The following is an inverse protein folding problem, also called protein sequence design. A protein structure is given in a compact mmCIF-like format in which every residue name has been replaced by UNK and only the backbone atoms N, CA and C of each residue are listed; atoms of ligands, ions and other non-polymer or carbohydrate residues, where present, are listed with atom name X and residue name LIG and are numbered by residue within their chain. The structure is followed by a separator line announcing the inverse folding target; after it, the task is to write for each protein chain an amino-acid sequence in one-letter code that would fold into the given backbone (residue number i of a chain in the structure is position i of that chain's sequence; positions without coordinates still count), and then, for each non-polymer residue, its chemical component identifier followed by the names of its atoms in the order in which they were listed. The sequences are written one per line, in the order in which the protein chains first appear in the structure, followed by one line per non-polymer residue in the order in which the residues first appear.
data_IF_326467472498
#
_entry.id   IF_326467472498
#
_cell.length_a   1.000
_cell.length_b   1.000
_cell.length_c   1.000
_cell.angle_alpha   90.00
_cell.angle_beta   90.00
_cell.angle_gamma   90.00
#
_symmetry.space_group_name_H-M   'P 1'
#
loop_
_entity.id
_entity.type
_entity.pdbx_description
1 polymer ?
#
# COMPACT_ATOMS: atom_id res chain seq x y z
N UNK A 1 34.08 -2.80 68.13
CA UNK A 1 34.20 -2.85 66.39
C UNK A 1 33.36 -3.27 65.92
N UNK A 2 32.22 -2.05 65.33
CA UNK A 2 30.79 -1.95 64.80
C UNK A 2 31.56 -1.65 63.08
N UNK A 3 30.74 -2.83 62.40
CA UNK A 3 30.95 -2.79 60.83
C UNK A 3 29.86 -1.80 60.45
N UNK A 4 30.05 -1.30 59.73
CA UNK A 4 28.70 -0.39 58.65
C UNK A 4 28.80 -0.78 57.09
N UNK A 5 27.89 -2.00 56.82
CA UNK A 5 27.52 -2.34 55.25
C UNK A 5 26.81 -0.71 54.53
N UNK A 6 27.72 -0.34 53.92
CA UNK A 6 27.25 0.70 52.98
C UNK A 6 26.22 -0.35 51.78
N UNK A 7 25.34 -0.59 52.06
CA UNK A 7 24.16 -0.87 50.70
C UNK A 7 24.15 0.28 49.39
N UNK A 8 24.75 -0.31 48.66
CA UNK A 8 24.71 0.90 47.59
C UNK A 8 23.59 0.54 46.11
N UNK A 9 22.64 0.92 46.66
CA UNK A 9 21.15 1.41 45.66
C UNK A 9 21.92 1.57 44.45
N UNK A 10 22.02 0.78 43.13
CA UNK A 10 22.04 1.09 41.98
C UNK A 10 20.42 1.24 41.42
N UNK A 11 20.22 2.69 41.11
CA UNK A 11 19.28 3.14 40.16
C UNK A 11 19.24 2.76 39.37
N UNK A 12 18.38 1.93 38.73
CA UNK A 12 18.23 1.42 36.93
C UNK A 12 17.29 2.90 36.47
N UNK A 13 17.86 3.63 36.23
CA UNK A 13 17.40 4.53 35.39
C UNK A 13 16.43 3.80 34.45
N UNK A 14 15.11 3.47 33.98
CA UNK A 14 14.18 2.92 33.06
C UNK A 14 14.37 4.26 31.79
N UNK A 15 15.22 4.23 31.06
CA UNK A 15 15.23 5.22 29.82
C UNK A 15 13.97 4.89 28.93
N UNK A 16 13.26 5.91 29.65
CA UNK A 16 11.81 5.93 28.57
C UNK A 16 12.13 6.41 26.98
N UNK A 17 12.35 5.91 26.70
CA UNK A 17 12.49 6.14 25.10
C UNK A 17 11.69 7.15 24.45
N UNK A 18 11.76 8.57 24.36
CA UNK A 18 11.25 9.62 24.51
C UNK A 18 10.64 8.96 22.57
N UNK A 19 9.41 8.47 23.02
CA UNK A 19 8.56 8.50 21.15
C UNK A 19 8.54 10.39 20.88
N UNK A 20 9.46 10.76 19.46
CA UNK A 20 9.68 11.92 19.13
C UNK A 20 8.27 12.66 18.83
N UNK A 21 8.55 13.58 19.84
CA UNK A 21 7.01 15.01 20.09
C UNK A 21 7.31 15.13 18.10
N UNK A 22 5.86 14.70 17.18
CA UNK A 22 5.74 15.61 16.32
C UNK A 22 4.38 16.70 16.02
N UNK A 23 3.94 17.20 17.43
CA UNK A 23 3.00 18.13 17.17
C UNK A 23 3.90 19.32 16.13
N UNK A 24 3.39 19.79 15.36
CA UNK A 24 3.83 21.08 14.55
C UNK A 24 4.24 20.86 13.53
N UNK A 25 5.00 19.00 13.36
CA UNK A 25 6.09 19.25 12.67
C UNK A 25 5.55 19.20 11.45
N UNK A 26 6.46 19.38 10.01
CA UNK A 26 5.77 19.01 8.74
C UNK A 26 6.01 17.42 8.36
N UNK A 27 5.39 16.62 7.88
CA UNK A 27 5.77 15.19 7.26
C UNK A 27 5.61 15.47 6.06
N UNK A 28 6.11 15.34 5.11
CA UNK A 28 5.63 15.20 3.38
C UNK A 28 5.05 13.64 3.42
N UNK A 29 4.32 13.63 2.48
CA UNK A 29 3.35 12.31 2.38
C UNK A 29 3.49 11.89 0.53
N UNK A 30 4.40 10.91 -0.04
CA UNK A 30 3.91 10.44 -1.40
C UNK A 30 3.06 9.86 -1.44
N UNK A 31 2.22 10.42 -2.56
CA UNK A 31 0.91 9.53 -3.10
C UNK A 31 0.77 9.38 -4.90
N UNK A 32 0.27 8.46 -5.14
CA UNK A 32 -0.10 8.23 -6.63
C UNK A 32 -1.27 8.26 -6.81
N UNK A 33 -2.24 9.10 -6.64
CA UNK A 33 -3.83 9.46 -6.99
C UNK A 33 -4.35 9.04 -8.01
N UNK A 34 -3.78 7.58 -8.71
CA UNK A 34 -4.51 7.04 -9.50
C UNK A 34 -5.46 5.58 -9.35
N UNK A 35 -5.24 5.33 -7.88
CA UNK A 35 -5.81 4.15 -7.07
C UNK A 35 -6.86 4.43 -6.41
N UNK A 36 -8.15 4.40 -7.06
CA UNK A 36 -9.71 4.69 -6.59
C UNK A 36 -9.75 3.11 -6.11
N UNK A 37 -10.66 2.87 -4.64
CA UNK A 37 -10.68 3.82 -4.02
C UNK A 37 -9.69 4.52 -2.90
N UNK A 38 -8.74 3.65 -3.01
CA UNK A 38 -7.98 4.08 -2.10
C UNK A 38 -7.13 5.31 -2.01
N UNK A 39 -6.51 5.64 -3.00
CA UNK A 39 -6.28 7.00 -3.22
C UNK A 39 -6.26 7.40 -4.95
N UNK A 40 -7.09 8.50 -4.68
CA UNK A 40 -7.59 9.50 -5.74
C UNK A 40 -7.97 10.81 -5.77
N UNK A 41 -7.77 11.37 -6.70
CA UNK A 41 -8.66 12.98 -6.98
C UNK A 41 -9.80 13.18 -7.63
N UNK A 42 -10.90 13.56 -6.72
CA UNK A 42 -11.93 14.19 -7.07
C UNK A 42 -12.42 15.09 -8.45
N UNK A 43 -13.02 15.64 -9.01
CA UNK A 43 -12.76 16.32 -10.53
C UNK A 43 -12.75 18.01 -9.95
N UNK A 44 -12.82 18.39 -9.18
CA UNK A 44 -12.11 19.57 -8.48
C UNK A 44 -10.59 19.42 -8.00
N UNK A 45 -9.82 18.51 -8.09
CA UNK A 45 -8.35 18.08 -7.68
C UNK A 45 -8.53 17.50 -6.28
N UNK A 46 -9.10 17.41 -5.57
CA UNK A 46 -9.52 17.41 -3.92
C UNK A 46 -8.65 15.62 -4.04
N UNK A 47 -7.59 15.76 -3.37
CA UNK A 47 -7.22 14.21 -3.21
C UNK A 47 -8.06 13.50 -2.02
N UNK A 48 -8.51 12.22 -2.18
CA UNK A 48 -9.38 11.31 -1.29
C UNK A 48 -8.86 10.08 -1.74
N UNK A 49 -9.96 9.37 -0.76
CA UNK A 49 -9.73 8.14 -0.83
C UNK A 49 -9.42 7.05 1.02
N UNK A 50 -9.47 5.87 0.92
CA UNK A 50 -9.23 5.31 1.99
C UNK A 50 -7.90 5.60 2.88
N UNK A 51 -7.47 5.23 1.71
CA UNK A 51 -5.74 5.20 2.63
C UNK A 51 -5.39 6.94 2.39
N UNK A 52 -6.07 8.32 1.83
CA UNK A 52 -5.83 9.38 2.62
C UNK A 52 -6.53 9.83 3.54
N UNK A 53 -7.73 9.27 4.21
CA UNK A 53 -8.48 9.27 5.23
C UNK A 53 -8.04 8.51 6.22
N UNK A 54 -7.16 7.48 6.37
CA UNK A 54 -6.52 6.55 7.10
C UNK A 54 -5.46 7.47 7.47
N UNK A 55 -4.50 7.60 6.53
CA UNK A 55 -3.51 8.86 6.72
C UNK A 55 -3.31 10.24 7.35
N UNK A 56 -4.26 10.54 6.69
CA UNK A 56 -4.74 11.75 7.92
C UNK A 56 -5.55 11.48 8.72
N UNK A 57 -5.90 10.56 9.70
CA UNK A 57 -6.43 10.13 11.09
C UNK A 57 -5.05 9.67 11.72
N UNK A 58 -4.37 9.42 11.17
CA UNK A 58 -2.61 9.28 11.56
C UNK A 58 -1.50 10.31 12.29
N UNK A 59 -2.10 11.21 10.88
CA UNK A 59 -1.27 12.56 11.09
C UNK A 59 -1.70 13.46 12.50
N UNK A 60 -3.31 13.46 12.25
CA UNK A 60 -4.24 13.82 13.50
C UNK A 60 -3.83 13.43 14.87
N UNK A 61 -3.50 12.27 15.24
CA UNK A 61 -3.34 11.35 16.36
C UNK A 61 -1.87 11.77 16.51
N UNK A 62 -0.96 12.68 15.76
CA UNK A 62 0.03 13.07 15.91
C UNK A 62 0.54 14.34 16.15
N UNK A 63 -0.64 14.64 15.96
CA UNK A 63 -0.64 16.23 15.64
C UNK A 63 0.26 16.68 14.80
N UNK A 64 0.85 16.56 13.69
CA UNK A 64 1.71 16.55 13.20
C UNK A 64 0.86 17.36 11.82
N UNK A 65 1.06 18.26 10.94
CA UNK A 65 1.64 18.70 10.07
C UNK A 65 1.56 18.08 8.41
N UNK A 66 1.01 17.49 7.75
CA UNK A 66 1.12 16.35 6.53
C UNK A 66 0.74 17.03 5.60
N UNK A 67 1.57 16.56 4.95
CA UNK A 67 1.40 17.58 3.47
C UNK A 67 1.59 16.64 2.48
N UNK A 68 0.62 16.23 1.40
CA UNK A 68 0.43 15.51 0.18
C UNK A 68 1.48 16.09 -0.80
N UNK A 69 2.57 14.66 -1.52
CA UNK A 69 3.08 15.28 -2.45
C UNK A 69 3.07 14.06 -3.58
N UNK A 70 2.69 14.53 -4.51
CA UNK A 70 2.02 13.41 -6.05
C UNK A 70 3.55 12.56 -6.16
N UNK A 71 3.58 12.04 -6.29
CA UNK A 71 5.26 10.75 -7.46
C UNK A 71 4.38 9.47 -8.41
N UNK A 72 4.65 9.26 -8.87
CA UNK A 72 4.37 8.24 -9.87
C UNK A 72 5.01 6.71 -8.76
N UNK A 73 4.71 5.58 -8.71
CA UNK A 73 4.24 5.03 -7.98
C UNK A 73 5.56 4.49 -7.88
N UNK A 74 6.53 3.96 -9.38
CA UNK A 74 7.90 3.61 -9.69
C UNK A 74 8.88 4.13 -9.08
N UNK A 75 8.76 5.96 -8.74
CA UNK A 75 9.38 7.03 -8.27
C UNK A 75 9.36 6.82 -6.52
N UNK A 76 8.60 6.14 -6.18
CA UNK A 76 8.73 6.36 -4.43
C UNK A 76 9.82 6.08 -3.77
N UNK A 77 9.99 4.85 -3.97
CA UNK A 77 11.41 4.25 -2.71
C UNK A 77 12.44 4.91 -3.47
N UNK A 78 12.74 5.26 -4.64
CA UNK A 78 14.06 6.44 -4.88
C UNK A 78 14.05 7.62 -4.47
N UNK A 79 12.50 8.38 -4.67
CA UNK A 79 12.26 9.15 -4.02
C UNK A 79 11.87 9.50 -2.54
N UNK A 80 11.73 8.42 -1.82
CA UNK A 80 12.09 8.75 -0.40
C UNK A 80 13.39 8.81 0.04
N UNK A 81 14.19 7.59 -0.62
CA UNK A 81 15.60 7.54 -0.27
C UNK A 81 16.40 9.08 -0.80
N UNK A 82 16.09 9.48 -1.52
CA UNK A 82 16.50 10.65 -1.75
C UNK A 82 15.74 12.36 -1.11
N UNK A 83 15.27 11.74 -0.18
CA UNK A 83 14.48 13.02 1.22
C UNK A 83 13.66 13.91 -0.07
N UNK A 84 12.81 13.53 -1.19
CA UNK A 84 11.86 14.18 -1.71
C UNK A 84 10.48 14.28 -0.67
N UNK A 85 10.49 13.21 0.08
CA UNK A 85 8.96 13.15 1.15
C UNK A 85 9.97 12.41 2.36
N UNK A 86 9.12 12.49 3.45
CA UNK A 86 9.42 11.30 4.48
C UNK A 86 8.54 10.07 4.97
N UNK A 87 7.48 10.09 3.60
CA UNK A 87 6.63 8.44 3.83
C UNK A 87 6.17 8.38 2.47
N UNK A 88 5.89 7.27 2.13
CA UNK A 88 5.42 6.84 1.19
C UNK A 88 3.83 6.38 1.85
N UNK A 89 2.73 6.82 1.27
CA UNK A 89 1.51 6.45 1.94
C UNK A 89 0.70 6.58 0.85
N UNK A 90 0.44 5.19 -0.17
CA UNK A 90 0.40 5.04 -1.65
C UNK A 90 -0.33 3.36 -1.55
N UNK A 91 -0.82 3.12 -0.72
CA UNK A 91 -1.08 1.76 -0.79
C UNK A 91 0.17 0.30 -1.16
N UNK A 92 1.18 0.68 -0.50
CA UNK A 92 2.62 0.17 -1.25
C UNK A 92 2.60 -1.40 -0.27
N UNK A 93 2.40 -2.17 -0.44
CA UNK A 93 2.45 -3.52 -0.50
C UNK A 93 4.16 -3.51 0.63
N UNK A 94 3.77 -4.41 1.46
CA UNK A 94 5.09 -4.59 2.41
C UNK A 94 5.29 -6.40 1.68
N UNK A 95 6.83 -5.97 0.98
CA UNK A 95 7.37 -7.16 0.78
C UNK A 95 8.74 -7.80 0.93
N UNK A 96 9.07 -8.32 1.05
CA UNK A 96 10.71 -8.92 1.81
C UNK A 96 11.95 -8.31 0.55
N UNK A 97 11.50 -7.50 -0.61
CA UNK A 97 12.60 -7.57 -2.01
C UNK A 97 12.03 -5.84 -1.22
N UNK A 98 11.27 -4.92 -0.97
CA UNK A 98 10.72 -3.78 -0.50
C UNK A 98 11.72 -3.10 0.87
N UNK A 99 11.39 -4.32 1.29
CA UNK A 99 11.69 -4.43 3.35
C UNK A 99 13.36 -4.56 3.50
N UNK A 100 14.57 -4.59 2.01
CA UNK A 100 15.50 -4.59 2.43
C UNK A 100 16.20 -3.26 2.19
N UNK A 101 15.00 -2.53 1.35
CA UNK A 101 15.54 -0.68 1.26
C UNK A 101 15.00 -0.11 2.16
N UNK A 102 13.53 -0.13 2.39
CA UNK A 102 13.02 0.46 3.45
C UNK A 102 12.83 -0.17 4.45
N UNK A 103 12.08 0.95 5.22
CA UNK A 103 11.41 0.06 6.68
C UNK A 103 9.52 0.35 6.07
N UNK A 104 8.93 -0.23 6.87
CA UNK A 104 7.40 -0.17 7.05
C UNK A 104 6.88 -0.19 8.27
N UNK A 105 5.96 0.97 8.43
CA UNK A 105 4.75 0.70 9.43
C UNK A 105 3.92 -1.03 9.59
N UNK A 106 3.34 -0.83 10.92
CA UNK A 106 2.07 -2.05 11.05
C UNK A 106 1.39 -2.33 9.84
N UNK A 107 0.87 -3.61 9.11
CA UNK A 107 0.15 -3.46 8.09
C UNK A 107 -1.29 -2.37 8.52
N UNK A 108 -1.58 -1.41 7.38
CA UNK A 108 -3.03 -0.75 7.13
C UNK A 108 -3.99 -1.29 6.20
N UNK A 109 -4.00 -1.86 5.71
CA UNK A 109 -4.69 -3.07 4.76
C UNK A 109 -4.19 -4.00 3.90
N UNK A 110 -5.04 -5.00 3.33
CA UNK A 110 -4.81 -6.37 2.86
C UNK A 110 -5.77 -6.61 2.12
N UNK A 111 -5.09 -6.75 0.72
CA UNK A 111 -6.10 -7.12 -0.90
C UNK A 111 -5.34 -7.77 -1.32
N UNK A 112 -6.01 -9.10 -1.70
CA UNK A 112 -5.29 -10.36 -2.55
C UNK A 112 -5.14 -9.31 -4.09
N UNK A 113 -4.16 -10.04 -5.16
CA UNK A 113 -3.85 -9.92 -6.30
C UNK A 113 -5.19 -10.63 -7.35
N UNK A 114 -5.71 -10.08 -7.99
CA UNK A 114 -6.61 -10.28 -9.25
C UNK A 114 -6.33 -10.26 -10.35
N UNK A 115 -6.16 -11.28 -11.25
CA UNK A 115 -6.39 -11.50 -12.83
C UNK A 115 -7.95 -11.12 -13.27
N UNK A 116 -7.95 -9.72 -14.36
CA UNK A 116 -9.30 -8.89 -15.10
C UNK A 116 -8.86 -9.31 -16.34
N UNK A 117 -10.22 -10.17 -16.97
CA UNK A 117 -10.21 -10.14 -18.32
C UNK A 117 -11.49 -9.76 -19.00
N UNK A 118 -12.16 -9.78 -20.26
CA UNK A 118 -13.20 -9.87 -20.09
C UNK A 118 -13.62 -10.56 -19.91
N UNK A 119 -15.92 -10.30 -19.78
CA UNK A 119 -16.47 -11.61 -19.23
C UNK A 119 -16.08 -13.00 -19.89
N UNK A 120 -16.56 -14.39 -19.86
CA UNK A 120 -16.60 -15.50 -20.33
C UNK A 120 -15.05 -15.44 -20.84
N UNK A 121 -13.76 -14.74 -20.38
CA UNK A 121 -12.64 -15.01 -20.88
C UNK A 121 -12.07 -16.48 -20.46
N UNK A 122 -11.25 -17.89 -20.72
CA UNK A 122 -10.99 -18.90 -20.25
C UNK A 122 -9.50 -18.70 -20.04
N UNK A 123 -9.03 -17.28 -19.49
CA UNK A 123 -7.91 -17.18 -18.88
C UNK A 123 -7.91 -17.10 -17.42
N UNK A 124 -6.60 -18.50 -16.37
CA UNK A 124 -6.89 -18.05 -15.40
C UNK A 124 -5.37 -17.75 -15.00
N UNK A 125 -5.46 -17.16 -14.23
CA UNK A 125 -3.56 -16.34 -13.53
C UNK A 125 -2.29 -17.52 -12.93
N UNK A 126 -2.42 -18.18 -14.53
CA UNK A 126 -1.08 -19.38 -14.71
C UNK A 126 -0.63 -18.89 -15.33
N UNK A 127 0.62 -19.55 -15.68
CA UNK A 127 1.66 -19.36 -16.33
C UNK A 127 1.73 -20.15 -17.89
N UNK A 128 0.87 -20.94 -18.03
CA UNK A 128 0.23 -22.13 -19.57
C UNK A 128 -0.57 -21.17 -20.15
N UNK A 129 -1.33 -20.41 -18.94
CA UNK A 129 -2.94 -19.85 -19.64
C UNK A 129 -2.76 -18.81 -20.47
N UNK A 130 -1.60 -17.88 -19.57
CA UNK A 130 -0.94 -16.77 -19.95
C UNK A 130 0.13 -16.43 -20.86
N UNK A 131 0.12 -17.64 -21.84
CA UNK A 131 1.50 -17.90 -22.36
C UNK A 131 1.09 -16.99 -24.24
N UNK A 132 1.77 -16.14 -24.24
CA UNK A 132 1.26 -15.08 -25.45
C UNK A 132 0.31 -13.90 -25.28
N UNK A 133 0.05 -14.01 -24.26
CA UNK A 133 -0.79 -13.29 -23.33
C UNK A 133 -0.58 -11.75 -23.23
N UNK A 134 -0.76 -10.97 -23.47
CA UNK A 134 -0.30 -9.24 -23.10
C UNK A 134 -1.33 -8.98 -21.83
N UNK A 135 -0.77 -8.93 -20.50
CA UNK A 135 -0.63 -8.72 -19.35
C UNK A 135 -1.04 -6.72 -18.41
N UNK A 136 -1.58 -6.02 -18.79
CA UNK A 136 -0.77 -4.76 -18.37
C UNK A 136 -0.50 -4.79 -16.32
N UNK A 137 0.12 -4.33 -16.26
CA UNK A 137 0.41 -4.12 -14.84
C UNK A 137 0.58 -2.58 -14.69
N UNK A 138 0.76 -2.06 -13.08
CA UNK A 138 1.54 -0.76 -12.69
C UNK A 138 3.16 -1.44 -12.67
N UNK A 139 3.82 0.09 -13.03
CA UNK A 139 5.07 -0.32 -13.05
C UNK A 139 5.73 0.06 -11.21
N UNK A 140 6.67 -1.12 -10.85
CA UNK A 140 6.87 -1.23 -9.58
C UNK A 140 6.29 -1.62 -8.55
N UNK A 141 4.94 -2.35 -9.10
CA UNK A 141 4.36 -2.87 -8.07
C UNK A 141 4.91 -4.16 -8.04
N UNK A 142 3.66 -4.49 -6.85
CA UNK A 142 4.30 -5.94 -6.63
C UNK A 142 3.52 -7.21 -7.15
N UNK A 143 2.50 -6.73 -8.66
CA UNK A 143 2.01 -7.46 -9.63
C UNK A 143 2.70 -7.80 -10.81
N UNK A 144 3.34 -5.95 -10.75
CA UNK A 144 4.53 -6.45 -11.91
C UNK A 144 5.64 -7.09 -11.49
N UNK A 145 6.13 -7.38 -10.03
CA UNK A 145 7.57 -7.88 -9.84
C UNK A 145 7.06 -9.69 -10.13
N UNK A 146 5.45 -10.09 -9.62
CA UNK A 146 5.11 -11.10 -10.05
C UNK A 146 4.71 -11.71 -10.97
N UNK A 147 4.20 -10.96 -11.94
CA UNK A 147 4.60 -11.52 -13.60
C UNK A 147 5.32 -11.93 -14.04
N UNK A 148 6.74 -10.46 -14.15
CA UNK A 148 7.53 -10.66 -14.40
C UNK A 148 8.48 -12.00 -14.35
N UNK A 149 8.27 -12.38 -12.92
CA UNK A 149 9.08 -13.22 -12.22
C UNK A 149 8.34 -14.91 -12.59
N UNK A 150 7.04 -15.11 -12.79
CA UNK A 150 6.02 -16.45 -12.77
C UNK A 150 5.69 -16.66 -14.18
N UNK A 151 5.06 -15.62 -14.54
CA UNK A 151 4.30 -15.71 -16.40
C UNK A 151 5.14 -15.06 -17.30
N UNK A 152 6.07 -14.29 -17.31
CA UNK A 152 6.92 -13.99 -18.58
C UNK A 152 7.78 -14.95 -18.74
N UNK A 153 8.44 -15.60 -18.09
CA UNK A 153 9.36 -16.76 -18.43
C UNK A 153 8.78 -17.99 -19.24
N UNK A 154 7.66 -18.35 -19.14
CA UNK A 154 6.60 -18.84 -19.81
C UNK A 154 5.78 -18.38 -20.95
N UNK A 155 6.39 -17.19 -21.54
CA UNK A 155 5.77 -16.77 -22.60
C UNK A 155 4.65 -15.78 -22.17
N UNK A 156 4.20 -15.03 -21.59
CA UNK A 156 3.46 -13.62 -21.48
C UNK A 156 3.80 -12.49 -21.80
N UNK A 157 3.24 -11.67 -22.22
CA UNK A 157 3.83 -10.50 -22.35
C UNK A 157 3.38 -9.52 -21.45
N UNK A 158 4.52 -8.93 -20.36
CA UNK A 158 3.83 -8.35 -19.29
C UNK A 158 4.01 -6.71 -19.88
N UNK A 159 2.94 -6.18 -20.13
CA UNK A 159 3.43 -4.44 -20.27
C UNK A 159 2.86 -3.65 -19.06
N UNK A 160 4.17 -2.86 -19.03
CA UNK A 160 4.27 -1.96 -17.66
C UNK A 160 3.57 -0.64 -18.00
N UNK A 161 2.78 0.02 -17.44
CA UNK A 161 2.25 1.19 -17.74
C UNK A 161 2.76 2.12 -16.44
N UNK A 162 3.29 3.38 -16.62
CA UNK A 162 2.73 4.34 -15.28
C UNK A 162 2.06 4.74 -13.93
N UNK A 163 0.82 3.89 -14.27
CA UNK A 163 -0.11 4.36 -14.26
C UNK A 163 -1.32 3.31 -13.65
N UNK A 164 -2.33 3.26 -13.02
CA UNK A 164 -3.15 2.13 -13.42
C UNK A 164 -4.53 2.36 -14.40
N UNK A 165 -4.72 3.79 -14.70
CA UNK A 165 -5.70 4.38 -15.31
C UNK A 165 -5.20 3.90 -16.71
N UNK A 166 -4.12 3.95 -17.30
CA UNK A 166 -3.14 3.77 -18.79
C UNK A 166 -3.91 2.15 -18.71
N UNK A 167 -3.40 1.18 -17.56
CA UNK A 167 -3.61 -0.38 -17.81
C UNK A 167 -5.16 -0.86 -18.17
N UNK A 168 -6.38 0.39 -17.51
CA UNK A 168 -7.55 0.22 -17.80
C UNK A 168 -7.99 0.45 -19.18
N UNK A 169 -7.43 1.84 -19.67
CA UNK A 169 -7.33 2.36 -21.57
C UNK A 169 -7.09 1.39 -22.46
N UNK A 170 -5.91 0.44 -22.46
CA UNK A 170 -5.50 -0.16 -22.91
C UNK A 170 -6.47 -1.55 -23.33
N UNK A 171 -6.63 -1.98 -21.51
CA UNK A 171 -7.54 -2.99 -21.36
C UNK A 171 -8.98 -2.99 -22.55
N UNK A 172 -9.60 -1.65 -22.11
CA UNK A 172 -10.75 -1.62 -22.49
C UNK A 172 -10.60 -1.61 -24.39
N UNK A 173 -9.79 -1.09 -24.47
CA UNK A 173 -9.38 -1.05 -25.96
C UNK A 173 -8.88 -2.04 -27.13
N UNK A 174 -8.87 -3.63 -25.71
CA UNK A 174 -8.15 -4.58 -26.65
C UNK A 174 -6.88 -4.86 -26.54
N UNK A 175 -5.88 -4.00 -26.35
CA UNK A 175 -4.52 -3.93 -26.42
C UNK A 175 -3.92 -4.63 -25.60
N UNK A 176 -4.94 -5.01 -24.44
CA UNK A 176 -4.06 -6.03 -23.41
C UNK A 176 -5.17 -7.54 -23.28
N UNK A 177 -5.15 -8.25 -23.02
CA UNK A 177 -5.94 -9.44 -22.89
C UNK A 177 -6.11 -9.73 -21.76
N UNK A 178 -5.46 -8.96 -20.36
CA UNK A 178 -5.76 -8.96 -19.19
C UNK A 178 -5.29 -8.06 -18.32
N UNK A 179 -5.55 -7.48 -17.28
CA UNK A 179 -4.88 -6.77 -16.26
C UNK A 179 -4.37 -7.46 -14.77
N UNK A 180 -3.09 -6.91 -14.21
CA UNK A 180 -3.53 -8.10 -13.20
C UNK A 180 -3.19 -6.89 -11.82
N UNK A 181 -3.66 -6.57 -10.63
CA UNK A 181 -3.57 -6.10 -9.73
C UNK A 181 -4.62 -6.10 -8.58
N UNK A 182 -4.30 -5.59 -7.21
CA UNK A 182 -5.05 -5.82 -5.91
C UNK A 182 -6.21 -5.67 -6.23
N UNK A 183 -7.46 -6.59 -5.60
CA UNK A 183 -8.75 -6.60 -5.81
C UNK A 183 -9.63 -5.42 -5.80
N UNK A 184 -8.87 -4.92 -4.88
CA UNK A 184 -10.08 -3.95 -4.39
C UNK A 184 -10.23 -2.53 -5.37
N UNK A 185 -8.91 -2.14 -5.46
CA UNK A 185 -8.24 -1.13 -6.42
C UNK A 185 -9.09 -1.70 -7.90
N UNK A 186 -9.19 -2.85 -8.70
CA UNK A 186 -9.97 -3.14 -9.81
C UNK A 186 -11.35 -3.42 -9.02
N UNK A 187 -11.44 -3.69 -8.24
CA UNK A 187 -13.41 -3.84 -8.07
C UNK A 187 -13.69 -2.57 -7.95
N UNK A 188 -13.37 -0.95 -7.62
CA UNK A 188 -14.09 -0.68 -6.81
C UNK A 188 -13.72 0.69 -8.28
N UNK A 189 -12.26 0.86 -8.38
CA UNK A 189 -11.58 1.71 -9.19
C UNK A 189 -11.93 1.42 -10.93
N UNK A 190 -12.42 0.18 -11.26
CA UNK A 190 -12.60 -0.35 -12.33
C UNK A 190 -13.96 -0.85 -12.96
N UNK A 191 -14.05 -2.56 -12.15
CA UNK A 191 -15.22 -3.43 -12.53
C UNK A 191 -16.53 -2.90 -12.49
N UNK A 192 -17.10 -2.16 -11.16
CA UNK A 192 -17.97 -1.28 -10.66
C UNK A 192 -18.20 0.11 -11.56
N UNK A 193 -17.60 0.34 -12.80
CA UNK A 193 -17.86 1.49 -13.50
C UNK A 193 -18.26 1.49 -14.94
N UNK A 194 -18.61 2.53 -15.94
CA UNK A 194 -19.14 1.78 -17.28
C UNK A 194 -18.23 1.17 -17.74
N UNK A 195 -17.19 1.82 -17.67
CA UNK A 195 -15.74 1.07 -18.81
C UNK A 195 -15.27 -0.29 -18.60
N UNK A 196 -15.56 -0.96 -16.95
CA UNK A 196 -15.17 -2.34 -16.26
C UNK A 196 -16.48 -3.24 -16.88
N UNK A 197 -17.79 -2.48 -17.15
CA UNK A 197 -18.98 -3.26 -17.27
C UNK A 197 -18.96 -4.59 -18.01
N UNK A 198 -17.99 -5.10 -18.97
CA UNK A 198 -17.62 -5.89 -19.87
C UNK A 198 -16.48 -6.64 -19.76
N UNK A 199 -15.72 -6.39 -18.09
CA UNK A 199 -14.99 -7.05 -17.77
C UNK A 199 -15.08 -7.97 -16.00
N UNK A 200 -14.38 -8.95 -15.86
CA UNK A 200 -14.90 -9.69 -14.56
C UNK A 200 -13.06 -10.19 -13.85
N UNK A 201 -13.28 -11.04 -12.61
CA UNK A 201 -12.13 -10.89 -12.02
C UNK A 201 -12.04 -12.36 -12.64
N UNK A 202 -11.05 -13.01 -13.38
CA UNK A 202 -10.67 -14.48 -13.93
C UNK A 202 -9.82 -15.47 -13.24
N UNK A 203 -10.00 -16.69 -12.79
CA UNK A 203 -10.07 -17.30 -11.65
C UNK A 203 -9.66 -17.09 -10.61
N UNK A 204 -8.93 -17.42 -9.44
CA UNK A 204 -8.39 -17.70 -7.66
C UNK A 204 -7.78 -16.41 -8.11
N UNK A 205 -7.72 -15.86 -6.42
CA UNK A 205 -6.66 -14.94 -6.08
C UNK A 205 -5.62 -15.52 -6.01
N UNK A 206 -4.69 -14.77 -6.38
CA UNK A 206 -3.24 -15.29 -5.98
C UNK A 206 -2.43 -14.12 -4.26
N UNK A 207 -2.22 -15.47 -3.50
CA UNK A 207 -1.90 -15.32 -2.67
C UNK A 207 -0.29 -16.07 -2.43
N UNK A 208 0.52 -15.04 -2.70
CA UNK A 208 2.38 -15.20 -3.06
C UNK A 208 2.47 -14.22 -1.67
N UNK A 209 3.02 -15.09 -0.39
CA UNK A 209 4.06 -14.36 0.60
C UNK A 209 4.62 -13.49 -0.16
N UNK A 210 5.35 -13.87 -0.90
CA UNK A 210 6.84 -13.05 -1.13
C UNK A 210 6.49 -12.27 -2.15
N UNK A 211 5.63 -12.00 -2.71
CA UNK A 211 5.46 -10.97 -3.74
C UNK A 211 3.64 -10.14 -3.13
N UNK A 212 3.09 -10.71 -2.07
CA UNK A 212 2.29 -9.83 -1.89
C UNK A 212 1.99 -9.67 -0.37
N UNK A 213 2.90 -10.15 0.33
CA UNK A 213 3.30 -10.19 2.15
C UNK A 213 2.46 -10.12 2.57
N UNK A 214 2.48 -9.40 3.38
CA UNK A 214 1.56 -9.66 4.90
C UNK A 214 0.63 -8.38 4.75
N UNK A 215 0.22 -7.49 3.45
CA UNK A 215 -0.99 -6.66 2.99
C UNK A 215 -0.26 -5.07 3.12
N UNK A 216 -0.46 -3.83 2.97
CA UNK A 216 0.21 -2.80 2.35
C UNK A 216 0.44 -1.74 3.98
N UNK A 217 1.30 -1.15 3.99
CA UNK A 217 2.02 -0.28 5.39
C UNK A 217 2.23 0.81 4.41
N UNK A 218 3.07 1.93 5.77
CA UNK A 218 3.43 3.65 5.26
C UNK A 218 4.64 2.84 5.17
N UNK A 219 5.71 3.61 3.91
CA UNK A 219 7.16 3.20 3.53
C UNK A 219 8.25 4.32 4.06
N UNK A 220 8.61 3.93 5.16
CA UNK A 220 9.47 5.42 5.53
C UNK A 220 11.41 4.85 5.38
N UNK A 221 12.12 5.95 5.40
CA UNK A 221 13.38 5.43 5.51
C UNK A 221 14.19 4.11 6.76
N UNK A 222 14.85 3.51 6.64
CA UNK A 222 15.08 2.57 7.79
C UNK A 222 15.55 3.30 9.19
N UNK A 223 16.13 4.75 8.91
CA UNK A 223 16.77 5.15 10.00
C UNK A 223 15.63 6.66 10.64
N UNK A 224 13.99 6.16 10.08
CA UNK A 224 13.37 7.01 10.32
C UNK A 224 12.53 6.66 11.76
N UNK A 225 13.34 5.83 12.69
CA UNK A 225 12.37 4.65 13.29
C UNK A 225 11.71 5.20 14.46
N UNK A 226 11.90 6.58 14.52
CA UNK A 226 11.10 7.38 15.73
C UNK A 226 9.52 7.95 14.93
N UNK A 227 9.31 7.98 14.00
CA UNK A 227 8.64 8.52 12.92
C UNK A 227 7.75 6.94 12.90
N UNK A 228 8.59 6.19 12.23
CA UNK A 228 7.88 4.45 12.29
C UNK A 228 6.93 4.44 13.50
N UNK A 229 7.40 4.28 14.30
CA UNK A 229 7.26 3.62 16.01
C UNK A 229 5.90 4.81 16.01
N UNK A 230 5.64 6.31 15.60
CA UNK A 230 4.99 7.20 16.13
C UNK A 230 3.99 6.88 15.52
N UNK A 231 3.76 6.50 13.88
CA UNK A 231 2.71 6.24 13.38
C UNK A 231 2.19 4.71 13.63
N UNK A 232 2.82 3.44 14.35
CA UNK A 232 2.35 2.40 14.41
C UNK A 232 1.30 2.57 15.82
N UNK A 233 1.92 3.72 16.73
CA UNK A 233 1.17 4.37 18.18
C UNK A 233 -0.23 4.75 17.56
N UNK A 234 0.10 5.68 16.93
CA UNK A 234 -1.16 6.65 16.05
C UNK A 234 -2.08 5.34 15.63
N UNK A 235 -1.50 4.27 14.66
CA UNK A 235 -2.46 3.10 14.09
C UNK A 235 -2.99 2.65 15.09
N UNK A 236 -2.40 2.02 15.80
CA UNK A 236 -2.98 1.19 17.36
C UNK A 236 -4.06 1.82 17.88
N UNK A 237 -4.33 3.19 18.46
CA UNK A 237 -5.40 3.96 18.92
C UNK A 237 -6.45 4.52 17.80
N UNK A 238 -6.00 4.84 16.23
CA UNK A 238 -7.02 4.79 15.50
C UNK A 238 -8.03 3.23 15.42
N UNK A 239 -7.01 2.18 15.81
CA UNK A 239 -7.73 0.92 15.48
C UNK A 239 -8.69 0.57 16.84
N UNK A 240 -8.33 1.27 18.06
CA UNK A 240 -8.57 0.49 19.39
C UNK A 240 -9.90 1.85 19.55
N UNK A 241 -9.89 3.04 19.30
CA UNK A 241 -10.68 3.73 19.59
C UNK A 241 -12.35 3.97 18.60
N UNK A 242 -12.22 3.08 17.41
CA UNK A 242 -13.17 2.65 16.16
C UNK A 242 -13.08 3.75 15.00
N UNK A 243 -12.15 4.62 15.28
CA UNK A 243 -11.93 5.59 13.95
C UNK A 243 -11.34 4.91 12.99
N UNK A 244 -10.46 3.61 12.93
CA UNK A 244 -10.61 2.84 11.80
C UNK A 244 -11.72 2.51 11.07
N UNK A 245 -12.42 1.85 12.06
CA UNK A 245 -13.61 0.99 11.43
C UNK A 245 -14.93 2.27 10.70
N UNK A 246 -14.66 3.47 11.21
CA UNK A 246 -15.72 4.46 10.57
C UNK A 246 -15.36 4.44 9.70
N UNK A 247 -14.02 5.32 9.19
CA UNK A 247 -13.17 5.41 7.65
C UNK A 247 -13.28 3.85 6.65
N UNK A 248 -12.95 2.63 7.49
CA UNK A 248 -13.74 1.94 6.85
C UNK A 248 -14.81 1.79 6.48
N UNK A 249 -15.93 1.54 7.24
CA UNK A 249 -17.39 1.68 6.75
C UNK A 249 -17.85 2.95 5.29
N UNK A 250 -17.19 3.88 5.39
CA UNK A 250 -17.25 4.76 4.35
C UNK A 250 -16.87 4.63 2.75
N UNK A 251 -16.04 3.42 2.81
CA UNK A 251 -15.53 3.05 1.91
C UNK A 251 -16.26 1.62 1.27
N UNK A 252 -16.14 0.98 2.19
CA UNK A 252 -16.08 -1.16 2.10
C UNK A 252 -17.28 -1.49 3.41
N UNK A 253 -17.99 -2.16 2.57
CA UNK A 253 -18.78 -3.13 3.21
C UNK A 253 -18.44 -4.29 4.49
N UNK A 254 -16.73 -4.62 4.17
CA UNK A 254 -16.07 -5.78 4.65
C UNK A 254 -15.16 -4.88 5.46
N UNK A 255 -14.01 -5.31 6.29
CA UNK A 255 -13.09 -5.43 6.40
C UNK A 255 -12.07 -5.29 5.89
N UNK A 256 -11.23 -4.06 5.32
CA UNK A 256 -10.29 -4.05 4.41
C UNK A 256 -8.57 -4.67 5.30
N UNK A 257 -8.96 -4.24 7.26
CA UNK A 257 -7.62 -4.72 7.85
C UNK A 257 -7.35 -5.90 7.70
N UNK A 258 -8.73 -7.14 7.34
CA UNK A 258 -8.42 -8.35 7.13
C UNK A 258 -8.18 -9.13 8.75
N UNK A 259 -8.08 -10.56 8.42
CA UNK A 259 -8.04 -11.07 10.06
C UNK A 259 -6.46 -11.02 10.28
N UNK A 260 -6.35 -10.78 11.81
CA UNK A 260 -5.70 -10.44 12.46
C UNK A 260 -4.69 -11.79 12.62
#
# INVERSE_FOLDING_TARGET
MKKWTMALAVALAAGAAHAGDWTGKEIRLAVDPTYPPLEYKLPDGTLTGFGIDITNALCAELHARCVWVESSFDGMIPGLLARKFDVIASSMTITPKRAQQIAFTNRISNAPARLIARKGSPLLPSADSLKGKRIGVEQGSAQADYAIANWQPAGAQIVSYQNQDQVYADLVTGRLDAAFQASIAASDGFLKKPQGKDFAFVGAPIDDVKYFGQGDGLGLRKQDTDLREAFNRALATILANGTYQRINRKYFDFDIYGAK
#
